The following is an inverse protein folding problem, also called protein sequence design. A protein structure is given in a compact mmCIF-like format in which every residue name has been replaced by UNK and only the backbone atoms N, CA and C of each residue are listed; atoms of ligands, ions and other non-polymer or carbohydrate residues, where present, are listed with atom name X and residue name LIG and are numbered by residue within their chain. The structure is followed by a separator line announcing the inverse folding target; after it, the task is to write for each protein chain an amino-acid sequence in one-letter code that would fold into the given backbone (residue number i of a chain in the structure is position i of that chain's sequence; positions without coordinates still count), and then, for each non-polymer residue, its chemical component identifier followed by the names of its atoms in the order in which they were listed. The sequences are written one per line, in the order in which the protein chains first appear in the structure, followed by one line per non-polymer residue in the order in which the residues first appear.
data_IF_410698461069
#
_entry.id   IF_410698461069
#
_cell.length_a   1.000
_cell.length_b   1.000
_cell.length_c   1.000
_cell.angle_alpha   90.00
_cell.angle_beta   90.00
_cell.angle_gamma   90.00
#
_symmetry.space_group_name_H-M   'P 1'
#
loop_
_entity.id
_entity.type
_entity.pdbx_description
1 polymer ?
#
# COMPACT_ATOMS: atom_id res chain seq x y z
N UNK A 1 2.79 -64.20 -12.37
CA UNK A 1 3.31 -62.57 -13.79
C UNK A 1 2.98 -60.93 -12.95
N UNK A 2 3.53 -60.44 -12.93
CA UNK A 2 3.08 -59.62 -11.95
C UNK A 2 3.16 -58.15 -13.10
N UNK A 3 2.26 -57.56 -13.18
CA UNK A 3 2.25 -56.27 -14.25
C UNK A 3 2.57 -55.40 -13.56
N UNK A 4 4.21 -54.64 -13.99
CA UNK A 4 4.32 -53.05 -13.16
C UNK A 4 3.56 -52.14 -14.39
N UNK A 5 2.52 -51.53 -13.88
CA UNK A 5 1.98 -50.28 -14.65
C UNK A 5 2.91 -49.01 -14.42
N UNK A 6 4.12 -48.56 -15.52
CA UNK A 6 4.46 -47.52 -15.64
C UNK A 6 4.15 -46.33 -15.28
N UNK A 7 3.96 -45.62 -14.28
CA UNK A 7 2.87 -44.24 -14.40
C UNK A 7 4.24 -43.44 -14.50
N UNK A 8 4.27 -42.71 -16.08
CA UNK A 8 4.87 -41.67 -16.53
C UNK A 8 4.27 -40.38 -16.28
N UNK A 9 4.86 -39.51 -15.03
CA UNK A 9 4.65 -38.59 -14.57
C UNK A 9 4.88 -37.17 -15.47
N UNK A 10 4.80 -36.99 -16.62
CA UNK A 10 4.94 -35.67 -17.34
C UNK A 10 4.66 -34.56 -16.43
N UNK A 11 5.80 -34.11 -15.59
CA UNK A 11 6.28 -32.89 -15.26
C UNK A 11 5.76 -31.22 -16.34
N UNK A 12 4.40 -31.40 -16.32
CA UNK A 12 3.99 -29.89 -17.55
C UNK A 12 5.03 -28.98 -16.44
N UNK A 13 5.95 -28.02 -16.74
CA UNK A 13 6.61 -26.95 -16.35
C UNK A 13 5.82 -26.09 -16.01
N UNK A 14 5.18 -25.80 -14.42
CA UNK A 14 4.45 -24.59 -14.45
C UNK A 14 5.01 -22.83 -14.38
N UNK A 15 5.84 -23.39 -14.63
CA UNK A 15 6.92 -22.25 -15.03
C UNK A 15 6.26 -21.01 -16.28
N UNK A 16 5.69 -21.52 -17.34
CA UNK A 16 5.03 -20.75 -18.02
C UNK A 16 4.45 -19.88 -17.95
N UNK A 17 3.11 -20.34 -16.98
CA UNK A 17 1.97 -19.73 -16.50
C UNK A 17 2.32 -18.25 -15.47
N UNK A 18 3.56 -18.09 -14.79
CA UNK A 18 3.75 -17.37 -13.91
C UNK A 18 4.54 -16.11 -14.67
N UNK A 19 5.12 -16.47 -15.47
CA UNK A 19 5.91 -15.50 -16.59
C UNK A 19 4.92 -14.13 -17.49
N UNK A 20 3.80 -15.22 -17.43
CA UNK A 20 2.60 -14.24 -18.58
C UNK A 20 2.17 -13.03 -18.13
N UNK A 21 2.28 -13.28 -16.73
CA UNK A 21 0.93 -12.07 -16.05
C UNK A 21 2.09 -11.40 -15.02
N UNK A 22 3.45 -11.28 -15.34
CA UNK A 22 4.72 -10.03 -14.98
C UNK A 22 5.18 -9.88 -16.15
N UNK A 23 5.01 -10.03 -17.47
CA UNK A 23 5.38 -9.62 -18.42
C UNK A 23 4.76 -9.09 -19.79
N UNK A 24 3.28 -8.89 -19.32
CA UNK A 24 2.89 -7.93 -20.17
C UNK A 24 3.63 -6.27 -20.35
N UNK A 25 3.70 -6.74 -21.97
CA UNK A 25 4.69 -5.63 -22.50
C UNK A 25 4.72 -4.48 -22.39
N UNK A 26 5.65 -4.47 -21.02
CA UNK A 26 6.26 -3.21 -19.77
C UNK A 26 7.44 -2.61 -20.68
N UNK A 27 7.80 -2.91 -21.96
CA UNK A 27 9.33 -2.43 -22.34
C UNK A 27 8.83 -1.12 -23.49
N UNK A 28 7.54 -0.36 -23.12
CA UNK A 28 7.18 1.02 -23.65
C UNK A 28 7.22 1.70 -23.25
N UNK A 29 6.98 2.00 -21.80
CA UNK A 29 6.93 3.46 -20.93
C UNK A 29 7.63 3.53 -19.87
N UNK A 30 8.77 4.41 -19.41
CA UNK A 30 8.99 4.67 -18.45
C UNK A 30 10.29 4.04 -17.82
N UNK A 31 11.44 3.36 -18.71
CA UNK A 31 12.48 2.58 -17.55
C UNK A 31 12.16 1.15 -17.06
N UNK A 32 13.36 0.59 -16.73
CA UNK A 32 13.30 -0.33 -15.81
C UNK A 32 12.95 0.06 -14.40
N UNK A 33 11.68 -0.89 -13.55
CA UNK A 33 11.60 -0.90 -12.40
C UNK A 33 13.27 -1.40 -11.66
N UNK A 34 13.68 -0.29 -10.65
CA UNK A 34 14.61 -0.70 -10.06
C UNK A 34 14.15 -1.17 -8.63
N UNK A 35 15.69 -2.10 -7.86
CA UNK A 35 15.28 -2.78 -6.46
C UNK A 35 16.02 -2.24 -5.50
N UNK A 36 16.03 -1.54 -4.71
CA UNK A 36 17.23 -1.39 -3.49
C UNK A 36 16.49 -1.35 -1.66
N UNK A 37 17.35 -1.71 -1.50
CA UNK A 37 17.56 -0.96 0.07
C UNK A 37 17.94 0.24 0.67
N UNK A 38 17.18 0.29 1.77
CA UNK A 38 17.96 1.49 2.69
C UNK A 38 17.81 1.45 3.65
N UNK A 39 19.58 1.64 4.29
CA UNK A 39 19.36 0.86 6.42
C UNK A 39 18.54 2.44 6.64
N UNK A 40 18.09 2.16 7.33
CA UNK A 40 17.33 2.78 9.26
C UNK A 40 17.39 2.34 9.99
N UNK A 41 17.10 3.23 11.28
CA UNK A 41 17.18 2.98 12.49
C UNK A 41 16.45 1.66 12.94
N UNK A 42 15.48 0.99 12.15
CA UNK A 42 14.66 0.04 12.19
C UNK A 42 14.61 -1.12 11.74
N UNK A 43 16.19 -1.30 10.68
CA UNK A 43 16.36 -2.40 9.64
C UNK A 43 16.66 -1.99 8.75
N UNK A 44 16.41 -2.70 7.23
CA UNK A 44 16.98 -2.55 5.90
C UNK A 44 15.50 -2.38 5.41
N UNK A 45 15.03 -1.08 4.55
CA UNK A 45 14.02 -0.84 3.95
C UNK A 45 14.18 -0.97 2.83
N UNK A 46 13.14 -2.17 2.02
CA UNK A 46 13.09 -2.36 0.26
C UNK A 46 12.47 -1.35 0.22
N UNK A 47 12.93 -0.76 -1.17
CA UNK A 47 12.07 -0.12 -2.02
C UNK A 47 12.28 -0.27 -3.85
N UNK A 48 11.51 0.09 -4.54
CA UNK A 48 11.36 0.25 -6.23
C UNK A 48 11.50 1.59 -6.07
N UNK A 49 11.81 1.90 -7.55
CA UNK A 49 11.96 3.15 -7.93
C UNK A 49 11.68 3.08 -9.19
N UNK A 50 11.39 4.42 -10.28
CA UNK A 50 11.20 4.12 -11.78
C UNK A 50 11.21 5.95 -12.02
N UNK A 51 11.52 6.25 -13.17
CA UNK A 51 11.38 7.11 -14.15
C UNK A 51 12.30 8.40 -13.18
N UNK A 52 12.37 9.42 -13.29
CA UNK A 52 13.45 10.79 -13.20
C UNK A 52 12.56 11.93 -12.61
N UNK A 53 12.82 12.81 -12.28
CA UNK A 53 12.72 13.88 -12.08
C UNK A 53 11.94 13.96 -10.58
N UNK A 54 10.93 15.01 -10.22
CA UNK A 54 10.41 15.08 -8.27
C UNK A 54 10.18 13.67 -8.24
N UNK A 55 10.80 13.87 -6.75
CA UNK A 55 10.39 12.72 -6.21
C UNK A 55 8.83 12.47 -5.65
N UNK A 56 8.47 11.62 -6.18
CA UNK A 56 7.04 11.04 -5.21
C UNK A 56 6.67 9.82 -4.47
N UNK A 57 6.94 9.64 -3.30
CA UNK A 57 7.16 8.36 -2.38
C UNK A 57 5.65 7.99 -2.28
N UNK A 58 5.26 6.53 -2.56
CA UNK A 58 4.06 6.02 -2.36
C UNK A 58 4.41 4.83 -1.07
N UNK A 59 3.39 4.91 -0.30
CA UNK A 59 3.13 4.43 1.07
C UNK A 59 2.03 3.26 1.11
N UNK A 60 1.99 2.14 0.76
CA UNK A 60 1.09 0.80 0.64
C UNK A 60 0.05 1.24 1.79
N UNK A 61 -1.13 0.86 2.06
CA UNK A 61 -1.89 0.43 3.16
C UNK A 61 -1.47 -0.98 4.03
N UNK A 62 -2.17 -0.69 5.37
CA UNK A 62 -1.49 -1.89 6.31
C UNK A 62 -1.86 -3.29 5.38
N UNK A 63 -1.22 -4.20 5.81
CA UNK A 63 -1.10 -5.46 5.28
C UNK A 63 -0.77 -5.57 3.36
N UNK A 64 -0.12 -4.93 3.24
CA UNK A 64 -0.22 -4.61 1.68
C UNK A 64 1.58 -4.30 1.72
N UNK A 65 2.13 -4.04 0.24
CA UNK A 65 3.81 -3.67 0.19
C UNK A 65 3.82 -2.71 -0.73
N UNK A 66 4.51 -2.51 -1.16
CA UNK A 66 4.71 -1.36 -2.27
C UNK A 66 4.46 -1.89 -3.84
N UNK A 67 4.68 -3.05 -3.80
CA UNK A 67 3.62 -3.87 -5.00
C UNK A 67 2.30 -3.54 -5.35
N UNK A 68 1.66 -2.84 -4.36
CA UNK A 68 0.58 -2.10 -4.38
C UNK A 68 0.50 -1.03 -6.14
N UNK A 69 1.72 -0.56 -5.69
CA UNK A 69 1.96 0.36 -7.07
C UNK A 69 2.12 0.33 -8.27
N UNK A 70 2.61 -0.91 -8.52
CA UNK A 70 2.89 -1.50 -9.58
C UNK A 70 2.26 -1.25 -11.09
N UNK A 71 1.10 -1.09 -10.80
CA UNK A 71 0.29 -0.82 -11.88
C UNK A 71 -0.24 0.80 -12.21
N UNK A 72 0.21 1.62 -11.10
CA UNK A 72 0.23 2.94 -11.43
C UNK A 72 1.50 3.34 -11.54
N UNK A 73 2.59 2.92 -10.67
CA UNK A 73 4.18 3.58 -10.91
C UNK A 73 4.18 3.74 -12.04
N UNK A 74 4.85 2.67 -13.38
CA UNK A 74 5.08 3.35 -14.62
C UNK A 74 4.04 4.28 -15.25
N UNK A 75 2.73 4.58 -14.99
CA UNK A 75 2.01 5.60 -15.50
C UNK A 75 2.34 7.03 -15.02
N UNK A 76 3.05 7.59 -14.26
CA UNK A 76 3.71 8.36 -13.18
C UNK A 76 5.57 8.65 -13.76
N UNK A 77 5.49 7.15 -14.36
CA UNK A 77 7.24 7.23 -14.09
C UNK A 77 7.84 8.60 -15.39
N UNK A 78 6.60 8.72 -15.72
CA UNK A 78 7.27 9.97 -17.52
C UNK A 78 7.53 11.16 -16.73
N UNK A 79 6.84 11.65 -15.34
CA UNK A 79 6.40 12.81 -14.93
C UNK A 79 7.45 12.73 -13.50
N UNK A 80 7.45 12.28 -12.97
CA UNK A 80 8.07 11.95 -11.40
C UNK A 80 9.22 10.73 -11.41
N UNK A 81 10.39 10.54 -10.84
CA UNK A 81 10.99 9.85 -10.03
C UNK A 81 10.06 8.84 -8.94
N UNK A 82 9.56 7.64 -8.79
CA UNK A 82 8.43 7.12 -8.38
C UNK A 82 9.05 6.30 -7.52
N UNK A 83 8.93 6.06 -6.21
CA UNK A 83 9.68 5.74 -5.09
C UNK A 83 8.29 5.03 -4.28
N UNK A 84 8.40 3.77 -4.78
CA UNK A 84 7.20 2.75 -3.83
C UNK A 84 8.01 1.71 -2.53
N UNK A 85 7.71 2.39 -1.11
CA UNK A 85 8.57 1.84 -0.04
C UNK A 85 7.70 0.79 0.10
N UNK A 86 8.37 -0.60 0.59
CA UNK A 86 7.61 -2.06 1.73
C UNK A 86 7.90 -0.93 3.12
N UNK A 87 6.78 -0.53 3.82
CA UNK A 87 7.38 0.24 5.22
C UNK A 87 7.87 -1.15 6.12
N UNK A 88 8.78 -0.68 7.14
CA UNK A 88 9.27 -1.78 8.03
C UNK A 88 8.01 -2.56 8.46
N UNK A 89 8.59 -4.28 9.06
CA UNK A 89 7.55 -5.31 9.35
C UNK A 89 6.70 -5.57 7.70
N UNK A 90 6.44 -5.28 6.48
CA UNK A 90 5.88 -5.04 5.54
C UNK A 90 6.76 -5.66 4.37
N UNK A 91 6.40 -6.69 3.43
CA UNK A 91 7.33 -6.91 2.27
C UNK A 91 8.64 -7.36 2.55
N UNK A 92 9.54 -6.93 1.90
CA UNK A 92 11.07 -7.18 1.33
C UNK A 92 11.38 -6.59 2.71
N UNK A 93 11.33 -5.37 3.55
CA UNK A 93 11.76 -4.75 4.70
C UNK A 93 11.91 -5.87 5.33
N UNK A 94 13.03 -5.59 6.66
CA UNK A 94 13.61 -5.78 7.74
C UNK A 94 12.26 -6.05 8.36
N UNK A 95 12.07 -6.90 9.67
CA UNK A 95 11.15 -6.82 10.56
C UNK A 95 11.86 -5.93 12.29
N UNK A 96 11.37 -5.11 12.61
CA UNK A 96 12.00 -4.57 13.77
C UNK A 96 11.78 -5.43 14.66
N UNK A 97 12.34 -5.35 16.10
CA UNK A 97 12.31 -6.13 17.67
C UNK A 97 11.11 -5.76 18.21
N UNK A 98 10.42 -4.63 18.02
CA UNK A 98 8.88 -3.89 18.44
C UNK A 98 8.10 -3.74 17.55
N UNK A 99 6.98 -3.65 18.06
CA UNK A 99 5.79 -3.04 17.72
C UNK A 99 6.44 -1.32 17.55
N UNK A 100 6.12 -0.64 16.06
CA UNK A 100 6.73 0.72 15.71
C UNK A 100 5.13 1.43 15.98
N UNK A 101 5.61 2.27 16.33
CA UNK A 101 4.61 3.69 16.30
C UNK A 101 4.42 4.19 15.25
N UNK A 102 3.72 5.46 15.27
CA UNK A 102 3.85 6.10 13.82
C UNK A 102 5.02 6.82 13.18
N UNK A 103 5.52 7.31 14.64
CA UNK A 103 6.74 8.42 14.44
C UNK A 103 7.74 7.44 13.74
N UNK A 104 7.74 6.47 14.34
CA UNK A 104 9.22 5.65 13.72
C UNK A 104 8.48 4.93 12.49
N UNK A 105 7.97 4.96 12.17
CA UNK A 105 7.24 4.70 10.69
C UNK A 105 7.80 5.90 9.59
N UNK A 106 7.65 7.04 9.92
CA UNK A 106 7.73 8.40 9.80
C UNK A 106 9.33 8.81 9.58
N UNK A 107 9.88 8.36 10.86
CA UNK A 107 11.32 8.57 11.17
C UNK A 107 12.26 7.07 10.00
N UNK A 108 11.86 6.32 9.73
CA UNK A 108 12.13 5.36 8.63
C UNK A 108 11.90 6.07 7.30
N UNK A 109 10.90 6.59 6.92
CA UNK A 109 11.01 7.05 5.82
C UNK A 109 11.63 8.14 5.30
N UNK A 110 12.15 9.09 6.51
CA UNK A 110 13.30 10.16 6.73
C UNK A 110 14.84 9.54 6.21
N UNK A 111 14.82 8.10 6.93
CA UNK A 111 15.99 7.53 6.51
C UNK A 111 16.19 7.07 5.28
N UNK A 112 15.16 6.20 4.59
CA UNK A 112 15.38 6.50 3.17
C UNK A 112 15.61 7.19 2.04
N UNK A 113 15.14 7.88 2.63
CA UNK A 113 14.84 9.40 1.68
C UNK A 113 16.74 9.83 1.67
N UNK A 114 16.90 9.91 3.14
CA UNK A 114 18.38 10.49 3.05
C UNK A 114 19.45 9.65 2.31
N UNK A 115 19.53 8.29 2.50
CA UNK A 115 19.93 7.13 1.71
C UNK A 115 19.61 7.59 0.52
N UNK A 116 19.08 7.61 -0.20
CA UNK A 116 19.05 7.85 -1.82
C UNK A 116 19.04 9.40 -2.10
N UNK A 117 19.16 10.10 -1.06
CA UNK A 117 19.50 11.44 -1.75
C UNK A 117 18.24 12.04 -2.13
N UNK A 118 16.92 11.84 -1.97
CA UNK A 118 16.19 12.79 -1.46
C UNK A 118 15.70 13.87 -0.73
N UNK A 119 16.33 15.09 -0.52
CA UNK A 119 15.62 16.20 0.51
C UNK A 119 14.53 16.48 0.86
N UNK A 120 13.63 16.11 -0.47
CA UNK A 120 11.98 16.56 -0.49
C UNK A 120 11.46 15.78 -1.77
N UNK A 121 10.29 15.48 -1.37
CA UNK A 121 9.71 14.69 -2.01
C UNK A 121 8.03 14.90 -2.14
N UNK A 122 7.10 14.76 -2.92
CA UNK A 122 5.32 14.60 -2.70
C UNK A 122 4.76 13.18 -2.24
N UNK A 123 4.23 12.82 -1.31
CA UNK A 123 3.96 12.00 -0.77
C UNK A 123 2.46 11.46 -1.50
N UNK A 124 2.44 10.05 -1.38
CA UNK A 124 1.24 9.18 -1.70
C UNK A 124 0.85 8.31 -0.71
N UNK A 125 -0.07 8.21 0.19
CA UNK A 125 -0.37 6.90 0.88
C UNK A 125 -1.78 6.26 0.88
N UNK A 126 -1.93 4.94 1.00
CA UNK A 126 -3.54 4.50 0.71
C UNK A 126 -3.25 3.88 2.34
N UNK A 127 -4.92 4.38 2.68
CA UNK A 127 -5.45 3.91 4.40
C UNK A 127 -4.12 4.19 5.41
N UNK A 128 -3.71 3.18 5.99
CA UNK A 128 -2.17 2.96 6.93
C UNK A 128 -1.37 3.99 6.28
N UNK A 129 -0.93 4.10 5.16
CA UNK A 129 0.15 4.45 4.34
C UNK A 129 0.15 6.06 4.35
N UNK A 130 -1.14 6.13 4.38
CA UNK A 130 -2.03 8.15 4.13
C UNK A 130 -1.75 8.50 5.71
N UNK A 131 -1.51 7.74 6.76
CA UNK A 131 -1.40 8.25 8.13
C UNK A 131 0.11 8.37 7.96
N UNK A 132 0.73 8.13 7.37
CA UNK A 132 2.50 7.99 7.54
C UNK A 132 2.39 8.88 6.71
N UNK A 133 2.01 9.40 5.56
CA UNK A 133 2.15 10.51 5.27
C UNK A 133 1.76 12.22 6.15
N UNK A 134 0.29 11.84 6.65
CA UNK A 134 -0.17 12.67 7.70
C UNK A 134 1.31 13.35 8.32
N UNK A 135 1.88 12.30 9.15
CA UNK A 135 2.73 12.33 10.04
C UNK A 135 4.20 12.84 9.74
N UNK A 136 4.59 12.29 8.56
CA UNK A 136 5.86 12.74 8.00
C UNK A 136 5.01 14.41 7.72
N UNK A 137 3.97 14.74 7.02
CA UNK A 137 3.69 16.29 6.77
C UNK A 137 3.71 16.95 8.14
N UNK A 138 3.46 16.64 9.20
CA UNK A 138 3.46 17.28 10.40
C UNK A 138 4.84 17.15 11.20
N UNK A 139 5.39 16.58 11.30
CA UNK A 139 6.99 16.62 11.59
C UNK A 139 8.38 16.59 10.99
N UNK A 140 7.69 16.62 9.42
CA UNK A 140 9.11 17.30 8.56
C UNK A 140 8.65 17.60 7.56
N UNK A 141 8.38 18.42 8.28
CA UNK A 141 6.99 19.68 6.57
C UNK A 141 7.65 20.35 6.12
N UNK A 142 9.16 20.67 6.11
CA UNK A 142 10.36 20.81 4.62
C UNK A 142 10.29 19.31 3.88
N UNK A 143 10.38 18.89 4.54
CA UNK A 143 10.97 17.33 3.36
C UNK A 143 9.74 17.46 2.64
N UNK A 144 8.04 17.47 3.26
CA UNK A 144 7.44 17.26 2.52
C UNK A 144 6.55 17.93 1.40
N UNK A 145 6.37 17.54 0.29
CA UNK A 145 5.93 18.29 -0.81
C UNK A 145 4.09 18.61 -0.78
N UNK A 146 3.66 18.40 -2.33
CA UNK A 146 2.04 18.03 -2.03
C UNK A 146 1.85 16.53 -1.74
N UNK A 147 0.36 16.51 -0.86
CA UNK A 147 0.02 14.67 -0.34
C UNK A 147 -0.76 14.67 -1.06
N UNK A 148 -1.18 13.24 -1.49
CA UNK A 148 -2.23 12.27 -1.95
C UNK A 148 -2.63 11.51 -0.84
N UNK A 149 -4.02 11.53 -0.57
CA UNK A 149 -4.38 11.01 0.68
C UNK A 149 -5.69 9.87 0.44
N UNK A 150 -5.25 8.76 0.49
CA UNK A 150 -6.53 7.82 -0.13
C UNK A 150 -7.34 6.86 0.97
N UNK A 151 -8.21 7.17 0.91
CA UNK A 151 -8.98 5.97 1.80
C UNK A 151 -8.88 6.50 3.51
N UNK A 152 -8.45 7.81 3.65
CA UNK A 152 -8.21 7.87 4.93
C UNK A 152 -8.99 8.61 5.47
N UNK A 153 -9.50 8.31 6.62
CA UNK A 153 -10.68 9.58 6.95
C UNK A 153 -11.12 9.38 8.28
N UNK A 154 -10.16 8.75 9.34
CA UNK A 154 -10.56 8.81 10.72
C UNK A 154 -9.36 9.80 11.31
N UNK A 155 -9.79 10.73 11.99
CA UNK A 155 -8.85 11.94 12.57
C UNK A 155 -8.91 12.04 14.44
N UNK A 156 -9.43 10.89 14.72
CA UNK A 156 -9.23 10.85 16.59
C UNK A 156 -9.22 9.50 16.93
N UNK A 157 -8.08 9.27 18.31
CA UNK A 157 -8.08 8.39 18.74
C UNK A 157 -9.11 7.04 19.01
N UNK A 158 -8.48 6.24 18.66
CA UNK A 158 -9.29 5.03 19.29
C UNK A 158 -9.11 4.52 20.90
N UNK A 159 -10.66 3.89 21.31
CA UNK A 159 -10.35 3.37 22.65
C UNK A 159 -9.80 2.01 22.86
N UNK A 160 -8.93 1.83 24.16
CA UNK A 160 -8.25 0.23 23.77
C UNK A 160 -9.04 -0.62 23.45
N UNK A 161 -10.69 -0.88 23.82
CA UNK A 161 -11.59 -1.56 23.52
C UNK A 161 -11.67 -1.79 22.15
N UNK A 162 -11.70 -0.40 21.59
CA UNK A 162 -12.07 -0.65 20.06
C UNK A 162 -11.01 -1.30 19.07
N UNK A 163 -10.19 -0.65 19.38
CA UNK A 163 -8.67 -1.63 19.27
C UNK A 163 -8.88 -3.05 18.83
N UNK A 164 -8.78 -3.39 20.67
CA UNK A 164 -8.60 -4.81 20.46
C UNK A 164 -9.66 -5.73 20.14
N UNK A 165 -10.87 -4.85 19.43
CA UNK A 165 -12.25 -5.07 18.88
C UNK A 165 -11.79 -5.50 16.98
N UNK A 166 -10.89 -4.14 16.66
CA UNK A 166 -10.36 -4.38 15.12
C UNK A 166 -9.35 -4.98 15.17
N UNK A 167 -8.24 -5.68 15.99
CA UNK A 167 -7.15 -6.17 15.65
C UNK A 167 -7.54 -7.70 15.56
N UNK A 168 -8.80 -8.29 16.31
CA UNK A 168 -9.19 -9.58 16.82
C UNK A 168 -10.21 -10.04 15.01
N UNK A 169 -10.58 -8.77 14.20
CA UNK A 169 -11.23 -9.21 13.38
C UNK A 169 -10.92 -10.47 11.99
N UNK A 170 -10.90 -10.73 11.21
CA UNK A 170 -10.71 -11.75 10.54
C UNK A 170 -9.95 -10.78 9.13
N UNK A 171 -10.41 -9.52 9.06
CA UNK A 171 -9.72 -8.44 8.06
C UNK A 171 -8.46 -8.21 8.57
N UNK A 172 -8.25 -7.89 10.31
CA UNK A 172 -7.07 -7.68 10.59
C UNK A 172 -5.78 -8.95 11.26
N UNK A 173 -6.69 -10.06 11.95
CA UNK A 173 -6.05 -11.29 12.05
C UNK A 173 -6.16 -11.88 11.16
N UNK A 174 -4.28 -12.92 11.49
CA UNK A 174 -4.11 -14.15 10.47
C UNK A 174 -5.61 -15.26 11.44
N UNK A 175 -6.25 -15.90 10.25
CA UNK A 175 -7.08 -16.92 10.12
C UNK A 175 -6.22 -18.32 11.25
N UNK A 176 -6.35 -19.11 11.22
CA UNK A 176 -5.31 -20.19 11.71
C UNK A 176 -4.98 -21.12 10.29
N UNK A 177 -4.05 -21.83 10.36
CA UNK A 177 -3.88 -22.86 8.98
C UNK A 177 -4.52 -23.55 9.23
N UNK A 178 -5.36 -24.74 8.63
CA UNK A 178 -5.97 -25.59 8.63
C UNK A 178 -5.54 -26.44 7.37
N UNK A 179 -6.09 -27.75 7.29
CA UNK A 179 -5.55 -29.24 5.77
C UNK A 179 -6.21 -28.81 5.29
N UNK A 180 -7.35 -28.68 5.52
CA UNK A 180 -8.42 -28.55 3.98
C UNK A 180 -8.58 -26.87 3.58
N UNK A 181 -7.59 -25.92 3.89
CA UNK A 181 -7.68 -24.63 3.08
C UNK A 181 -8.71 -23.67 3.28
N UNK A 182 -9.36 -24.10 4.20
CA UNK A 182 -10.94 -22.74 4.56
C UNK A 182 -10.17 -21.84 4.83
N UNK A 183 -9.23 -21.57 5.51
CA UNK A 183 -7.93 -19.95 6.00
C UNK A 183 -7.68 -19.32 4.28
N UNK A 184 -7.65 -20.17 3.40
CA UNK A 184 -7.38 -19.41 2.17
C UNK A 184 -8.54 -19.04 1.21
N UNK A 185 -9.51 -19.83 1.37
CA UNK A 185 -11.14 -18.74 1.23
C UNK A 185 -11.64 -17.76 1.68
N UNK A 186 -11.57 -18.44 2.99
CA UNK A 186 -11.63 -17.02 4.04
C UNK A 186 -11.48 -15.77 4.00
N UNK A 187 -9.98 -16.18 3.63
CA UNK A 187 -8.97 -14.98 3.26
C UNK A 187 -9.41 -13.95 2.28
N UNK A 188 -9.84 -15.24 1.02
CA UNK A 188 -9.96 -14.47 -0.24
C UNK A 188 -11.42 -14.25 -0.36
N UNK A 189 -12.41 -14.49 0.60
CA UNK A 189 -13.44 -13.79 0.49
C UNK A 189 -13.56 -12.41 1.02
N UNK A 190 -12.39 -12.08 2.00
CA UNK A 190 -12.65 -11.04 2.50
C UNK A 190 -12.06 -9.81 1.78
N UNK A 191 -10.94 -9.95 1.05
CA UNK A 191 -10.25 -9.57 -0.13
C UNK A 191 -11.03 -9.54 -1.36
N UNK A 192 -12.05 -10.16 -1.30
CA UNK A 192 -13.30 -10.01 -2.28
C UNK A 192 -14.39 -9.21 -2.06
N UNK A 193 -14.60 -8.96 -0.89
CA UNK A 193 -15.44 -7.69 -0.04
C UNK A 193 -15.00 -6.25 -0.01
N UNK A 194 -13.49 -6.03 -0.51
CA UNK A 194 -12.76 -5.42 -0.69
C UNK A 194 -12.64 -4.15 -2.26
N UNK A 195 -12.63 -5.49 -2.97
CA UNK A 195 -12.55 -4.99 -4.48
C UNK A 195 -14.42 -4.29 -4.49
N UNK A 196 -14.16 -3.69 -5.62
CA UNK A 196 -15.23 -2.80 -6.62
C UNK A 196 -16.42 -4.49 -6.81
N UNK A 197 -17.37 -4.29 -7.24
CA UNK A 197 -18.17 -4.82 -7.43
C UNK A 197 -18.08 -5.39 -8.77
N UNK A 198 -17.39 -5.04 -9.49
CA UNK A 198 -17.09 -5.27 -11.14
C UNK A 198 -15.66 -5.71 -11.21
N UNK A 199 -14.68 -5.85 -10.08
CA UNK A 199 -13.07 -5.86 -10.54
C UNK A 199 -12.93 -7.48 -10.78
N UNK A 200 -12.73 -7.63 -11.98
CA UNK A 200 -11.97 -9.12 -12.11
C UNK A 200 -11.34 -9.51 -11.02
N UNK A 201 -10.96 -10.82 -10.72
CA UNK A 201 -11.02 -11.95 -9.88
C UNK A 201 -8.95 -11.81 -9.87
N UNK A 202 -8.53 -10.96 -11.09
CA UNK A 202 -7.01 -11.51 -11.33
C UNK A 202 -6.62 -10.09 -10.35
N UNK A 203 -7.10 -9.06 -10.74
CA UNK A 203 -7.14 -7.77 -9.60
C UNK A 203 -6.89 -8.08 -8.32
N UNK A 204 -7.96 -8.46 -8.19
CA UNK A 204 -8.22 -8.62 -6.40
C UNK A 204 -7.30 -10.21 -6.16
N UNK A 205 -6.46 -11.11 -6.78
CA UNK A 205 -5.75 -11.83 -6.36
C UNK A 205 -3.91 -11.67 -6.25
N UNK A 206 -3.64 -10.39 -6.84
CA UNK A 206 -2.36 -9.73 -5.93
C UNK A 206 -2.11 -9.60 -4.62
N UNK A 207 -3.22 -8.46 -4.22
CA UNK A 207 -3.22 -8.12 -3.04
C UNK A 207 -4.00 -9.21 -1.92
N UNK A 208 -4.71 -10.04 -2.34
CA UNK A 208 -4.45 -11.47 -1.67
C UNK A 208 -2.95 -12.60 -1.54
N UNK A 209 -2.53 -12.68 -2.75
CA UNK A 209 -1.20 -13.07 -2.25
C UNK A 209 -0.03 -12.26 -1.88
N UNK A 210 -0.27 -10.88 -1.62
CA UNK A 210 0.77 -10.18 -0.60
C UNK A 210 -0.37 -10.34 0.49
N UNK A 211 -1.10 -10.68 1.02
CA UNK A 211 -1.67 -10.91 2.63
C UNK A 211 -0.93 -11.95 2.95
N UNK A 212 -0.94 -12.85 2.39
CA UNK A 212 -0.59 -14.39 2.43
C UNK A 212 1.06 -14.24 2.75
N UNK A 213 1.86 -13.61 2.11
CA UNK A 213 3.48 -13.39 2.16
C UNK A 213 3.23 -12.37 3.80
N UNK A 214 2.60 -11.78 3.74
CA UNK A 214 2.67 -10.99 5.28
C UNK A 214 2.14 -11.19 6.50
N UNK A 215 1.80 -12.78 6.46
CA UNK A 215 1.23 -13.32 7.94
C UNK A 215 2.50 -13.71 9.22
N UNK A 216 1.85 -12.86 10.28
CA UNK A 216 2.28 -12.67 11.40
C UNK A 216 2.61 -11.18 11.55
N UNK A 217 2.90 -10.32 10.76
CA UNK A 217 3.58 -9.15 10.71
C UNK A 217 2.97 -7.61 10.12
N UNK A 218 1.54 -8.36 9.35
CA UNK A 218 0.98 -7.46 8.73
C UNK A 218 -0.22 -6.47 9.79
N UNK A 219 -0.29 -6.80 11.06
CA UNK A 219 -0.95 -5.98 12.03
C UNK A 219 0.07 -5.04 12.54
N UNK A 220 1.21 -4.62 12.38
CA UNK A 220 2.42 -3.69 12.86
C UNK A 220 1.38 -2.27 12.50
N UNK A 221 1.69 -2.16 11.29
CA UNK A 221 1.03 -0.72 11.02
C UNK A 221 -0.70 -0.41 11.16
N UNK A 222 -1.27 -1.47 11.55
CA UNK A 222 -3.01 -0.93 11.68
C UNK A 222 -2.51 -0.71 13.24
N UNK A 223 -1.44 -1.64 14.32
CA UNK A 223 -1.40 -0.69 15.20
C UNK A 223 -1.18 0.24 15.68
N UNK A 224 -0.41 0.80 14.73
CA UNK A 224 0.15 2.15 14.48
C UNK A 224 -0.90 3.40 14.52
N UNK A 225 -1.72 3.08 13.05
CA UNK A 225 -2.72 3.53 12.91
C UNK A 225 -4.08 3.70 13.54
N UNK A 226 -4.05 2.55 14.64
CA UNK A 226 -5.18 2.85 15.53
C UNK A 226 -4.88 3.33 16.87
N UNK A 227 -3.72 3.60 17.03
CA UNK A 227 -3.18 4.20 18.37
C UNK A 227 -2.41 5.85 17.87
N UNK A 228 -2.85 6.03 16.77
CA UNK A 228 -2.35 7.80 16.10
C UNK A 228 -3.77 8.67 15.86
N UNK A 229 -3.58 9.75 16.63
CA UNK A 229 -4.55 10.74 16.76
C UNK A 229 -3.71 12.24 15.86
N UNK A 230 -3.49 12.30 15.16
CA UNK A 230 -3.34 13.46 14.47
C UNK A 230 -3.51 14.59 14.88
N UNK A 231 -2.92 15.60 15.43
CA UNK A 231 -3.30 17.21 15.43
C UNK A 231 -3.28 17.58 14.12
N UNK A 232 -4.34 17.29 13.27
CA UNK A 232 -4.62 18.07 12.06
C UNK A 232 -4.58 19.76 11.81
N UNK A 233 -4.49 20.29 12.89
CA UNK A 233 -3.86 21.59 12.65
C UNK A 233 -2.49 22.34 12.49
N UNK A 234 -1.77 20.86 12.88
CA UNK A 234 -0.14 21.01 12.59
C UNK A 234 0.19 20.68 10.87
N UNK A 235 -0.97 20.21 10.40
CA UNK A 235 -0.72 19.88 9.19
C UNK A 235 -1.21 20.97 8.05
N UNK A 236 0.01 21.52 7.12
CA UNK A 236 -0.38 22.29 6.16
C UNK A 236 0.64 22.19 5.11
N UNK A 237 -0.08 20.97 4.54
CA UNK A 237 0.53 20.93 2.92
C UNK A 237 -0.87 21.01 1.83
N UNK A 238 -0.59 21.17 0.97
CA UNK A 238 -1.60 21.21 0.03
C UNK A 238 -1.97 19.69 -0.22
N UNK A 239 -3.61 19.37 -0.50
CA UNK A 239 -3.42 18.12 -0.37
C UNK A 239 -4.74 17.55 -1.29
N UNK A 240 -4.60 16.64 -1.93
CA UNK A 240 -5.46 15.65 -2.53
C UNK A 240 -6.19 14.71 -1.75
N UNK A 241 -7.10 14.62 -1.38
CA UNK A 241 -7.94 13.68 -0.85
C UNK A 241 -8.45 12.46 -1.94
N UNK A 242 -8.46 11.35 -2.09
CA UNK A 242 -9.03 10.24 -2.75
C UNK A 242 -9.93 9.51 -2.11
N UNK A 243 -11.13 9.08 -2.60
CA UNK A 243 -12.19 8.07 -2.00
C UNK A 243 -12.39 7.07 -2.92
N UNK A 244 -11.92 6.12 -2.94
CA UNK A 244 -12.56 4.85 -3.68
C UNK A 244 -14.14 4.99 -3.67
N UNK A 245 -14.77 4.39 -4.85
CA UNK A 245 -16.40 4.04 -4.50
C UNK A 245 -17.50 3.80 -3.73
N UNK A 246 -16.61 2.04 -3.85
CA UNK A 246 -16.84 0.92 -3.63
C UNK A 246 -16.13 0.59 -1.99
N UNK A 247 -15.27 1.81 -1.79
CA UNK A 247 -13.73 1.16 -0.74
C UNK A 247 -14.82 0.86 0.87
N UNK A 248 -14.20 0.02 1.58
CA UNK A 248 -14.80 -0.54 3.02
C UNK A 248 -14.85 1.08 3.83
N UNK A 249 -13.99 2.06 4.14
CA UNK A 249 -14.26 2.89 4.77
C UNK A 249 -14.76 4.24 3.27
N UNK A 250 -15.51 4.05 2.28
CA UNK A 250 -16.18 5.02 1.63
C UNK A 250 -17.24 5.99 2.61
N UNK A 251 -17.06 7.07 2.35
CA UNK A 251 -17.79 8.11 3.19
C UNK A 251 -17.07 8.80 4.09
N UNK A 252 -15.77 7.81 5.03
CA UNK A 252 -14.71 8.66 6.08
C UNK A 252 -13.81 9.66 5.05
N UNK A 253 -13.22 9.73 4.10
CA UNK A 253 -12.54 10.40 3.61
C UNK A 253 -13.25 11.97 3.69
N UNK A 254 -14.42 11.99 3.45
CA UNK A 254 -15.06 13.39 3.69
C UNK A 254 -14.99 13.86 5.23
N UNK A 255 -14.41 13.19 5.87
CA UNK A 255 -14.21 13.83 7.63
C UNK A 255 -12.93 14.48 7.53
N UNK A 256 -12.19 13.81 7.04
CA UNK A 256 -10.73 14.16 6.36
C UNK A 256 -10.35 15.60 5.59
N UNK A 257 -11.33 15.62 4.65
CA UNK A 257 -11.69 17.01 3.76
C UNK A 257 -12.00 18.08 4.48
N UNK A 258 -12.99 17.99 6.21
CA UNK A 258 -13.31 18.56 6.39
C UNK A 258 -12.94 19.37 7.22
N UNK A 259 -11.28 18.24 7.99
CA UNK A 259 -10.85 18.74 8.72
C UNK A 259 -9.34 19.35 8.33
N UNK A 260 -9.16 19.36 6.73
CA UNK A 260 -7.71 19.97 6.40
C UNK A 260 -8.40 20.82 5.96
N UNK A 261 -8.10 22.16 5.79
CA UNK A 261 -7.92 23.39 4.87
C UNK A 261 -7.68 23.56 3.93
N UNK A 262 -8.67 23.44 2.36
CA UNK A 262 -8.11 23.48 1.04
C UNK A 262 -7.38 22.27 0.68
N UNK A 263 -8.01 21.89 1.58
CA UNK A 263 -7.90 19.94 0.59
C UNK A 263 -8.69 20.16 -0.15
N UNK A 264 -8.34 19.11 -1.67
CA UNK A 264 -8.98 18.70 -2.82
C UNK A 264 -9.92 17.65 -2.85
N UNK A 265 -11.30 17.03 -2.85
CA UNK A 265 -11.68 15.95 -2.72
C UNK A 265 -12.00 15.64 -4.24
N UNK A 266 -11.77 14.16 -4.35
CA UNK A 266 -12.02 13.68 -5.39
C UNK A 266 -12.45 12.00 -4.98
N UNK A 267 -13.50 11.63 -5.78
CA UNK A 267 -13.89 10.66 -5.89
C UNK A 267 -13.99 9.26 -7.06
N UNK A 268 -13.47 8.48 -7.02
CA UNK A 268 -12.86 7.23 -7.98
C UNK A 268 -13.79 6.40 -7.83
N UNK A 269 -14.57 6.59 -9.31
CA UNK A 269 -16.23 5.53 -9.57
C UNK A 269 -15.26 4.28 -9.75
N UNK A 270 -15.98 3.11 -9.77
CA UNK A 270 -16.09 1.95 -10.20
C UNK A 270 -14.88 1.48 -9.28
N UNK A 271 -14.01 1.79 -8.11
CA UNK A 271 -13.08 1.33 -7.36
C UNK A 271 -13.23 1.25 -5.85
N UNK A 272 -12.67 0.13 -5.39
CA UNK A 272 -12.68 -0.43 -4.04
C UNK A 272 -11.18 -0.34 -3.21
N UNK A 273 -11.21 -1.06 -2.41
CA UNK A 273 -9.67 -0.60 -1.81
C UNK A 273 -8.70 -0.94 -2.28
N UNK A 274 -8.78 -1.66 -3.90
CA UNK A 274 -7.49 -1.52 -4.61
C UNK A 274 -7.37 -0.75 -5.61
N UNK A 275 -7.80 0.60 -5.72
CA UNK A 275 -8.33 1.52 -6.85
C UNK A 275 -7.13 1.61 -7.18
N UNK A 276 -5.69 1.41 -7.24
CA UNK A 276 -4.33 1.60 -7.50
C UNK A 276 -4.39 0.78 -8.72
N UNK A 277 -4.86 -0.57 -8.60
CA UNK A 277 -5.25 -1.27 -9.38
C UNK A 277 -5.83 -1.80 -10.22
N UNK A 278 -7.18 -1.49 -9.80
CA UNK A 278 -8.22 -1.22 -10.40
C UNK A 278 -8.84 0.02 -11.15
N UNK A 279 -8.74 0.70 -11.29
CA UNK A 279 -8.44 2.35 -12.10
C UNK A 279 -7.26 3.17 -12.21
N UNK A 280 -6.03 2.26 -12.51
CA UNK A 280 -4.64 2.99 -12.42
C UNK A 280 -4.45 4.03 -13.44
N UNK A 281 -4.78 4.10 -14.48
CA UNK A 281 -5.11 5.51 -15.92
C UNK A 281 -5.98 6.27 -14.99
N UNK A 282 -6.70 6.13 -14.51
CA UNK A 282 -7.93 7.24 -14.11
C UNK A 282 -6.86 8.05 -12.79
N UNK A 283 -6.65 7.09 -12.31
CA UNK A 283 -5.61 7.29 -10.73
C UNK A 283 -4.27 8.29 -10.84
N UNK A 284 -3.79 7.77 -12.26
CA UNK A 284 -2.94 8.61 -12.59
C UNK A 284 -2.55 9.95 -12.94
N UNK A 285 -4.12 9.74 -13.96
CA UNK A 285 -4.59 11.22 -14.18
C UNK A 285 -4.72 11.88 -13.16
N UNK A 286 -5.74 12.26 -12.42
CA UNK A 286 -6.13 12.97 -11.31
C UNK A 286 -4.57 13.14 -10.41
N UNK A 287 -4.07 12.12 -10.16
CA UNK A 287 -2.65 12.77 -9.15
C UNK A 287 -1.50 13.42 -10.16
N UNK A 288 -1.55 13.58 -11.30
CA UNK A 288 -0.55 14.41 -12.00
C UNK A 288 -1.23 15.50 -12.41
N UNK A 289 -2.62 15.88 -11.85
CA UNK A 289 -3.48 17.24 -12.56
C UNK A 289 -3.56 17.90 -11.20
N UNK A 290 -3.07 17.11 -9.84
CA UNK A 290 -2.70 17.51 -8.60
C UNK A 290 -1.50 17.98 -8.56
N UNK A 291 -0.28 17.43 -8.58
CA UNK A 291 0.94 17.72 -8.66
C UNK A 291 1.41 18.26 -9.37
N UNK A 292 0.86 18.43 -10.21
CA UNK A 292 1.69 19.79 -11.69
C UNK A 292 0.72 21.02 -11.24
#
# INVERSE_FOLDING_TARGET
MKKQILVTLSIISLNGFFQSATNADMTGMGGDIQRSYADTEHGRVHYWEIGEGPALILFHQSGQTSSEYLAIGPLLADDYRVIAIDLPNHGQSDTSDHELTMDEYADSVIDVMDNIGVDRAHMLGQHGGAYVAINLGIRYPDRVGKTVLSGAGRDGEMTQEKIDELINTPMTRDLPIDMDGEFLQKTWDVYRKMSASNTPPEVTFQPFLNSLSLRQRRYDLHYAVYRYSPDLSQFNKETLLLEAEEDIYAGDVMTLHQNIPGSIYKRVPNSGSWQFFEEPELNAGIIRDFIN
#
